data_IF_130540946714
#
_entry.id   IF_130540946714
#
_cell.length_a   1.000
_cell.length_b   1.000
_cell.length_c   1.000
_cell.angle_alpha   90.00
_cell.angle_beta   90.00
_cell.angle_gamma   90.00
#
_symmetry.space_group_name_H-M   'P 1'
#
loop_
_entity.id
_entity.type
_entity.pdbx_description
1 polymer ?
#
# COMPACT_ATOMS: atom_id res chain seq x y z
N UNK A 1 -7.40 1.40 14.18
CA UNK A 1 -7.25 2.61 14.22
C UNK A 1 -6.32 2.42 13.00
N UNK A 2 -6.20 3.29 11.80
CA UNK A 2 -5.46 4.09 10.78
C UNK A 2 -4.87 4.99 10.89
N UNK A 3 -3.22 4.83 11.05
CA UNK A 3 -2.54 5.60 11.28
C UNK A 3 -1.74 6.76 10.53
N UNK A 4 -1.15 5.64 9.19
CA UNK A 4 -0.33 6.39 8.30
C UNK A 4 -0.36 5.87 7.07
N UNK A 5 -0.50 6.74 5.60
CA UNK A 5 0.55 5.64 4.92
C UNK A 5 1.51 4.90 4.75
N UNK A 6 2.17 3.77 4.52
CA UNK A 6 2.73 2.54 3.92
C UNK A 6 3.01 2.77 2.77
N UNK A 7 4.71 3.60 2.88
CA UNK A 7 5.89 4.39 2.08
C UNK A 7 6.38 2.49 1.11
N UNK A 8 6.82 3.02 -0.22
CA UNK A 8 6.73 1.15 -1.07
C UNK A 8 8.00 1.35 -0.15
N UNK A 9 9.04 0.54 -0.43
CA UNK A 9 10.75 0.59 -0.15
C UNK A 9 11.18 -0.74 -1.22
N UNK A 10 12.41 -0.04 -1.13
CA UNK A 10 13.63 -0.85 -1.93
C UNK A 10 13.39 -2.79 -1.98
N UNK A 11 13.52 -3.01 -0.54
CA UNK A 11 13.16 -4.55 -0.27
C UNK A 11 12.16 -5.21 -1.12
N UNK A 12 10.79 -4.47 -1.15
CA UNK A 12 9.96 -5.09 -1.89
C UNK A 12 10.08 -4.81 -3.77
N UNK A 13 10.85 -4.10 -4.16
CA UNK A 13 11.27 -3.58 -5.59
C UNK A 13 12.20 -5.02 -5.91
N UNK A 14 13.10 -4.92 -4.79
CA UNK A 14 14.11 -6.39 -5.38
C UNK A 14 13.21 -7.93 -5.42
N UNK A 15 12.69 -8.08 -4.20
CA UNK A 15 11.38 -9.04 -4.45
C UNK A 15 10.46 -9.28 -5.79
N UNK A 16 10.11 -8.00 -6.40
CA UNK A 16 9.75 -7.68 -7.21
C UNK A 16 10.21 -8.16 -8.73
N UNK A 17 11.61 -7.62 -8.78
CA UNK A 17 13.07 -7.91 -9.77
C UNK A 17 12.88 -9.55 -9.65
N UNK A 18 13.06 -9.85 -8.98
CA UNK A 18 13.34 -11.56 -8.29
C UNK A 18 12.22 -12.58 -8.82
N UNK A 19 11.04 -12.34 -8.97
CA UNK A 19 9.40 -12.99 -9.23
C UNK A 19 8.67 -12.69 -10.77
N UNK A 20 9.14 -11.64 -11.49
CA UNK A 20 8.46 -11.06 -12.37
C UNK A 20 9.83 -10.25 -13.34
N UNK A 21 9.48 -9.94 -14.76
CA UNK A 21 9.69 -9.49 -16.05
C UNK A 21 8.94 -8.62 -16.86
N UNK A 22 9.80 -7.69 -17.32
CA UNK A 22 8.83 -6.79 -17.96
C UNK A 22 8.70 -7.42 -19.38
N UNK A 23 7.51 -6.33 -19.94
CA UNK A 23 7.20 -7.17 -21.18
C UNK A 23 8.32 -7.67 -22.11
N UNK A 24 9.66 -6.80 -21.73
CA UNK A 24 10.87 -6.98 -22.81
C UNK A 24 11.94 -8.61 -22.16
N UNK A 25 10.70 -9.23 -21.33
CA UNK A 25 11.65 -10.26 -20.76
C UNK A 25 12.81 -10.26 -19.65
N UNK A 26 12.97 -8.61 -19.47
CA UNK A 26 14.09 -8.37 -18.30
C UNK A 26 13.71 -7.92 -16.43
N UNK A 27 14.43 -7.92 -15.83
CA UNK A 27 13.62 -8.02 -14.20
C UNK A 27 13.53 -6.07 -14.51
N UNK A 28 12.28 -6.11 -13.57
CA UNK A 28 12.36 -4.48 -13.46
C UNK A 28 13.47 -4.29 -12.73
N UNK A 29 13.26 -2.61 -13.04
CA UNK A 29 14.48 -1.95 -12.96
C UNK A 29 14.22 -1.73 -11.01
N UNK A 30 15.68 -1.47 -10.63
CA UNK A 30 15.28 -1.55 -8.90
C UNK A 30 14.59 -0.72 -8.12
N UNK A 31 13.86 0.51 -8.66
CA UNK A 31 12.85 1.61 -8.29
C UNK A 31 11.83 1.57 -9.20
N UNK A 32 11.30 0.64 -9.76
CA UNK A 32 10.12 0.78 -10.76
C UNK A 32 8.78 0.89 -9.76
N UNK A 33 9.41 -0.38 -8.66
CA UNK A 33 8.07 -0.47 -8.12
C UNK A 33 7.89 0.80 -6.88
N UNK A 34 8.96 1.53 -6.41
CA UNK A 34 8.82 2.43 -5.33
C UNK A 34 8.29 3.47 -6.09
N UNK A 35 8.89 4.00 -7.62
CA UNK A 35 7.81 5.26 -8.31
C UNK A 35 6.69 4.68 -8.14
N UNK A 36 6.33 3.51 -8.83
CA UNK A 36 5.04 3.07 -8.88
C UNK A 36 4.08 3.21 -7.83
N UNK A 37 4.48 2.54 -6.88
CA UNK A 37 3.45 2.00 -5.77
C UNK A 37 3.36 3.73 -4.72
N UNK A 38 3.97 4.62 -5.30
CA UNK A 38 3.93 5.85 -4.09
C UNK A 38 2.29 6.36 -4.28
N UNK A 39 1.62 6.11 -2.68
CA UNK A 39 0.84 6.93 -2.75
C UNK A 39 -0.69 5.24 -2.73
N UNK A 40 -0.01 3.77 -3.46
CA UNK A 40 -0.69 3.77 -3.98
C UNK A 40 -0.70 1.90 -3.03
N UNK A 41 0.27 2.04 -2.17
CA UNK A 41 0.86 0.56 -1.14
C UNK A 41 0.06 0.48 -0.48
N UNK A 42 -1.17 1.48 0.21
CA UNK A 42 -2.35 1.22 1.25
C UNK A 42 -1.74 1.84 2.32
N UNK A 43 -2.40 1.26 3.64
CA UNK A 43 -2.12 2.17 4.77
C UNK A 43 -1.66 0.84 5.92
N UNK A 44 -1.64 1.46 7.18
CA UNK A 44 -0.74 0.95 7.79
C UNK A 44 -1.87 1.33 9.39
N UNK A 45 -2.28 0.29 10.61
CA UNK A 45 -3.22 0.80 11.45
C UNK A 45 -2.44 0.06 12.61
N UNK A 46 -2.90 0.16 14.02
CA UNK A 46 -3.13 -0.32 15.09
C UNK A 46 -4.19 -1.34 15.31
N UNK A 47 -4.34 -2.20 16.27
CA UNK A 47 -5.34 -2.96 16.83
C UNK A 47 -6.12 -1.97 18.12
N UNK A 48 -6.82 -1.38 17.76
CA UNK A 48 -7.86 -0.41 18.94
C UNK A 48 -8.38 -1.63 19.65
N UNK A 49 -9.15 -2.08 19.49
CA UNK A 49 -9.23 -3.45 19.95
C UNK A 49 -9.63 -4.91 19.74
N UNK A 50 -8.42 -5.56 20.76
CA UNK A 50 -8.81 -6.98 20.32
C UNK A 50 -10.15 -7.60 19.87
N UNK A 51 -10.02 -8.67 18.85
CA UNK A 51 -11.22 -9.61 18.37
C UNK A 51 -10.60 -10.90 17.45
N UNK A 52 -11.34 -11.19 16.99
CA UNK A 52 -11.06 -12.35 15.93
C UNK A 52 -11.84 -11.62 14.82
N UNK A 53 -11.26 -12.12 13.44
CA UNK A 53 -11.21 -11.97 12.12
C UNK A 53 -11.53 -13.00 11.06
N UNK A 54 -11.68 -12.92 10.38
CA UNK A 54 -12.15 -14.29 9.51
C UNK A 54 -12.39 -13.80 7.76
N UNK A 55 -11.67 -14.09 6.76
CA UNK A 55 -11.64 -13.90 5.71
C UNK A 55 -13.43 -13.96 4.87
N UNK A 56 -13.16 -12.74 4.40
CA UNK A 56 -15.56 -12.57 3.99
C UNK A 56 -16.07 -11.62 5.10
N UNK A 57 -15.50 -11.76 6.25
CA UNK A 57 -15.93 -10.86 7.27
C UNK A 57 -16.45 -9.14 6.57
N UNK A 58 -17.54 -8.76 6.50
CA UNK A 58 -17.55 -6.98 6.65
C UNK A 58 -17.35 -6.59 7.43
N UNK A 59 -16.75 -5.37 6.76
CA UNK A 59 -16.11 -4.29 7.11
C UNK A 59 -16.15 -2.87 6.83
N UNK A 60 -16.86 -2.00 8.05
CA UNK A 60 -17.16 -0.94 7.97
C UNK A 60 -16.12 -0.01 8.10
N UNK A 61 -15.73 0.86 7.31
CA UNK A 61 -14.69 2.14 7.02
C UNK A 61 -15.27 3.09 7.44
N UNK A 62 -15.20 3.87 9.01
CA UNK A 62 -15.14 5.15 9.11
C UNK A 62 -14.16 6.05 9.03
N UNK A 63 -14.19 7.53 8.29
CA UNK A 63 -13.57 7.99 7.87
C UNK A 63 -13.62 9.04 8.49
N UNK A 64 -12.04 9.60 9.26
CA UNK A 64 -12.47 10.88 10.42
C UNK A 64 -11.92 12.18 9.87
N UNK A 65 -11.23 12.12 8.87
CA UNK A 65 -11.34 13.24 7.83
C UNK A 65 -11.23 13.17 6.71
N UNK A 66 -11.92 13.67 5.82
CA UNK A 66 -12.55 13.03 4.49
C UNK A 66 -11.44 14.45 3.58
N UNK A 67 -11.46 15.52 4.21
CA UNK A 67 -10.73 16.12 3.47
C UNK A 67 -8.83 16.37 3.40
N UNK A 68 -8.55 15.90 4.33
CA UNK A 68 -7.07 15.45 4.45
C UNK A 68 -7.27 14.32 3.45
N UNK A 69 -7.60 12.96 3.34
CA UNK A 69 -7.86 12.10 2.64
C UNK A 69 -7.69 12.70 1.57
N UNK A 70 -8.72 13.11 0.62
CA UNK A 70 -8.64 14.25 -0.75
C UNK A 70 -7.64 14.60 -1.12
N UNK A 71 -6.95 15.25 0.10
CA UNK A 71 -5.66 16.34 0.00
C UNK A 71 -4.50 15.24 -0.25
N UNK A 72 -4.55 14.16 0.54
CA UNK A 72 -3.23 13.08 -0.06
C UNK A 72 -3.22 12.42 -1.24
N UNK A 73 -4.67 11.77 -1.41
CA UNK A 73 -4.54 11.24 -2.46
C UNK A 73 -4.70 12.23 -4.19
N UNK A 74 -4.81 13.48 -4.26
CA UNK A 74 -4.90 14.59 -5.62
C UNK A 74 -3.35 14.19 -5.62
N UNK A 75 -2.70 13.58 -4.90
CA UNK A 75 -1.16 14.39 -5.23
C UNK A 75 -0.28 13.21 -5.86
N UNK A 76 -1.30 12.43 -6.72
CA UNK A 76 -0.51 11.34 -7.60
C UNK A 76 -0.33 11.77 -9.20
#
# INVERSE_FOLDING_TARGET
MVEDYNPPCSYMSEKIAQTHTTTSGQPPKRLAFVKAAKRLRGLVGVVDVVGVINAGDEVTVKVFDSSRLSAFLSKI
#
